data_IF_794053487953
#
_entry.id   IF_794053487953
#
_cell.length_a   1.000
_cell.length_b   1.000
_cell.length_c   1.000
_cell.angle_alpha   90.00
_cell.angle_beta   90.00
_cell.angle_gamma   90.00
#
_symmetry.space_group_name_H-M   'P 1'
#
loop_
_entity.id
_entity.type
_entity.pdbx_description
1 polymer ?
#
# COMPACT_ATOMS: atom_id res chain seq x y z
N UNK A 1 10.27 5.35 -6.04
CA UNK A 1 10.31 6.18 -6.80
C UNK A 1 11.63 7.58 -6.74
N UNK A 2 11.62 8.25 -7.98
CA UNK A 2 13.04 9.36 -7.52
C UNK A 2 12.32 10.43 -7.90
N UNK A 3 12.21 11.69 -7.02
CA UNK A 3 11.76 12.84 -7.02
C UNK A 3 13.46 13.51 -7.99
N UNK A 4 12.97 14.41 -8.72
CA UNK A 4 13.85 15.45 -9.83
C UNK A 4 13.30 16.73 -9.07
N UNK A 5 14.05 17.44 -7.94
CA UNK A 5 13.97 18.79 -7.57
C UNK A 5 15.32 19.69 -8.56
N UNK A 6 14.79 20.30 -8.53
CA UNK A 6 15.66 21.44 -9.66
C UNK A 6 16.12 22.61 -8.75
N UNK A 7 17.17 21.99 -7.80
CA UNK A 7 17.96 22.57 -7.00
C UNK A 7 18.49 23.88 -8.03
N UNK A 8 18.47 25.14 -7.20
CA UNK A 8 19.10 25.84 -7.26
C UNK A 8 20.95 25.70 -7.11
N UNK A 9 21.65 26.32 -6.55
CA UNK A 9 22.50 25.88 -6.39
C UNK A 9 23.24 25.57 -4.87
N UNK A 10 22.46 25.64 -4.10
CA UNK A 10 22.01 25.00 -2.60
C UNK A 10 21.35 23.55 -2.71
N UNK A 11 21.58 22.83 -1.41
CA UNK A 11 21.69 21.21 -1.21
C UNK A 11 20.36 21.40 -0.56
N UNK A 12 19.13 20.74 -1.22
CA UNK A 12 18.10 19.81 -0.25
C UNK A 12 18.09 19.19 0.83
N UNK A 13 17.87 20.22 1.91
CA UNK A 13 18.09 19.53 3.55
C UNK A 13 16.81 18.79 3.86
N UNK A 14 15.52 18.50 3.82
CA UNK A 14 14.53 17.79 4.07
C UNK A 14 13.31 17.34 3.07
N UNK A 15 12.47 16.24 3.60
CA UNK A 15 11.56 15.89 2.67
C UNK A 15 10.62 15.41 3.76
N UNK A 16 9.18 15.82 3.55
CA UNK A 16 8.78 15.65 5.03
C UNK A 16 6.85 15.49 4.31
N UNK A 17 6.43 14.64 4.58
CA UNK A 17 5.25 14.64 3.80
C UNK A 17 4.34 15.99 4.83
N UNK A 18 3.26 16.41 4.14
CA UNK A 18 2.12 17.37 4.79
C UNK A 18 1.37 16.75 5.37
N UNK A 19 1.22 16.40 6.99
CA UNK A 19 0.28 15.43 7.49
C UNK A 19 -0.42 16.36 7.39
N UNK A 20 -0.78 17.81 7.57
CA UNK A 20 -1.97 18.55 7.68
C UNK A 20 -3.09 18.44 6.34
N UNK A 21 -2.92 17.53 5.58
CA UNK A 21 -3.85 17.50 4.82
C UNK A 21 -4.59 15.87 4.46
N UNK A 22 -3.71 14.98 5.77
CA UNK A 22 -5.00 13.83 5.95
C UNK A 22 -4.56 12.60 4.69
N UNK A 23 -3.33 12.36 4.16
CA UNK A 23 -3.56 11.56 3.48
C UNK A 23 -4.54 10.58 3.37
N UNK A 24 -4.57 9.82 4.64
CA UNK A 24 -5.21 8.46 4.68
C UNK A 24 -6.92 8.62 5.51
N UNK A 25 -7.41 9.88 5.37
CA UNK A 25 -8.43 10.17 5.87
C UNK A 25 -9.78 9.11 4.59
N UNK A 26 -10.75 8.42 5.46
CA UNK A 26 -11.47 7.53 4.84
C UNK A 26 -11.39 6.57 5.05
N UNK A 27 -9.53 6.32 5.05
CA UNK A 27 -9.26 4.74 4.31
C UNK A 27 -9.28 4.12 5.53
N UNK A 28 -9.80 2.94 5.06
CA UNK A 28 -10.44 1.40 6.17
C UNK A 28 -9.36 0.20 5.50
N UNK A 29 -9.15 -0.44 6.58
CA UNK A 29 -8.62 -1.66 6.54
C UNK A 29 -9.29 -2.89 7.29
N UNK A 30 -9.74 -3.50 6.04
CA UNK A 30 -11.00 -4.69 7.45
C UNK A 30 -12.02 -4.40 8.21
N UNK A 31 -12.37 -2.50 7.30
CA UNK A 31 -13.95 -2.00 8.28
C UNK A 31 -13.37 -1.14 9.12
N UNK A 32 -11.98 -1.06 9.76
CA UNK A 32 -11.34 -0.10 10.73
C UNK A 32 -10.48 1.06 10.10
N UNK A 33 -10.65 2.13 11.03
CA UNK A 33 -9.94 3.68 10.11
C UNK A 33 -8.53 3.30 10.53
N UNK A 34 -8.05 3.85 9.47
CA UNK A 34 -6.19 3.28 9.18
C UNK A 34 -5.98 4.87 9.76
N UNK A 35 -4.97 4.79 10.55
CA UNK A 35 -4.64 5.98 11.32
C UNK A 35 -2.88 5.87 10.93
N UNK A 36 -2.27 7.05 10.35
CA UNK A 36 -0.74 7.54 10.39
C UNK A 36 -0.30 7.99 11.18
N UNK A 37 1.36 7.50 11.72
CA UNK A 37 1.61 8.09 12.86
C UNK A 37 3.46 8.46 12.10
N UNK A 38 3.58 9.55 11.98
CA UNK A 38 4.69 10.05 11.60
C UNK A 38 5.93 9.70 12.69
N UNK A 39 6.74 9.16 12.44
CA UNK A 39 8.53 9.24 13.19
C UNK A 39 9.55 9.75 12.57
N UNK A 40 10.09 10.98 12.92
CA UNK A 40 11.50 11.85 12.87
C UNK A 40 12.63 10.75 12.82
N UNK A 41 12.94 10.67 12.07
CA UNK A 41 14.65 9.44 12.30
C UNK A 41 16.07 10.48 13.04
N UNK A 42 17.05 10.18 13.07
CA UNK A 42 18.06 11.02 13.30
C UNK A 42 19.19 10.99 12.27
N UNK A 43 19.05 10.58 11.32
CA UNK A 43 19.33 10.74 10.06
C UNK A 43 18.65 11.74 8.84
N UNK A 44 17.44 12.30 9.55
CA UNK A 44 16.94 13.10 8.42
C UNK A 44 15.59 12.66 7.55
N UNK A 45 15.67 11.63 7.90
CA UNK A 45 14.57 10.88 7.38
C UNK A 45 13.02 10.87 7.90
N UNK A 46 12.03 10.26 7.27
CA UNK A 46 10.90 10.34 8.31
C UNK A 46 10.32 9.11 7.84
N UNK A 47 9.71 8.36 8.49
CA UNK A 47 9.09 7.00 8.64
C UNK A 47 7.46 6.70 9.03
N UNK A 48 6.33 6.62 7.98
CA UNK A 48 5.21 6.74 8.40
C UNK A 48 4.73 5.45 8.63
N UNK A 49 3.89 5.35 9.05
CA UNK A 49 3.27 3.47 10.19
C UNK A 49 2.12 3.73 10.17
N UNK A 50 0.93 3.36 8.93
CA UNK A 50 -0.21 3.21 8.82
C UNK A 50 -1.08 1.71 9.95
N UNK A 51 -1.56 2.48 10.87
CA UNK A 51 -2.18 1.12 11.93
C UNK A 51 -3.76 1.32 11.29
N UNK A 52 -4.22 -0.21 11.65
CA UNK A 52 -5.69 -0.25 11.70
C UNK A 52 -5.93 -0.97 12.74
N UNK A 53 -6.59 -0.87 13.89
CA UNK A 53 -6.82 -1.47 15.05
C UNK A 53 -5.76 -2.49 15.74
N UNK A 54 -4.28 -1.38 15.32
CA UNK A 54 -2.95 -2.00 15.88
C UNK A 54 -2.72 -2.76 15.28
N UNK A 55 -2.73 -3.16 14.16
CA UNK A 55 -2.50 -4.23 12.95
C UNK A 55 -1.76 -3.28 12.30
N UNK A 56 0.14 -3.17 11.36
CA UNK A 56 0.07 -2.46 10.21
C UNK A 56 -0.51 -2.59 9.05
N UNK A 57 -0.78 -1.65 7.97
CA UNK A 57 -1.48 -1.73 7.21
C UNK A 57 -0.72 -1.13 5.89
N UNK A 58 0.51 -0.30 6.16
CA UNK A 58 1.61 0.07 5.16
C UNK A 58 2.63 0.73 5.81
N UNK A 59 3.70 0.37 5.43
CA UNK A 59 5.21 1.68 6.08
C UNK A 59 5.46 2.50 5.09
N UNK A 60 5.65 3.77 5.14
CA UNK A 60 6.38 4.81 4.09
C UNK A 60 7.43 5.56 4.85
N UNK A 61 8.69 5.33 4.04
CA UNK A 61 9.73 5.71 4.76
C UNK A 61 10.04 6.70 3.47
N UNK A 62 10.61 7.75 3.65
CA UNK A 62 11.11 9.05 3.18
C UNK A 62 12.43 9.57 3.75
N UNK A 63 13.52 9.69 3.12
CA UNK A 63 14.89 9.88 2.77
C UNK A 63 14.56 11.75 3.06
N UNK A 64 15.99 11.97 3.29
CA UNK A 64 16.53 13.33 3.42
C UNK A 64 16.95 13.57 1.33
N UNK A 65 17.48 12.89 0.82
CA UNK A 65 17.99 12.76 -0.78
C UNK A 65 16.76 12.78 -1.55
N UNK A 66 15.48 12.66 -0.81
CA UNK A 66 14.07 12.55 -1.89
C UNK A 66 13.76 11.08 -2.31
N UNK A 67 14.48 10.19 -2.12
CA UNK A 67 14.15 8.61 -2.28
C UNK A 67 13.29 8.37 -1.08
N UNK A 68 12.15 7.76 -1.91
CA UNK A 68 11.09 7.41 -0.70
C UNK A 68 10.70 5.94 -1.35
N UNK A 69 10.58 5.16 -0.27
CA UNK A 69 10.13 3.41 0.00
C UNK A 69 8.31 3.00 0.89
N UNK A 70 7.87 2.46 -0.20
CA UNK A 70 6.64 2.46 0.21
C UNK A 70 6.18 0.97 0.11
N UNK A 71 5.73 0.02 1.51
CA UNK A 71 5.12 -1.06 1.91
C UNK A 71 4.03 -1.14 2.08
N UNK A 72 3.46 -2.36 1.36
CA UNK A 72 2.07 -2.18 1.89
C UNK A 72 1.97 -3.61 2.96
N UNK A 73 1.35 -3.78 4.00
CA UNK A 73 1.53 -4.79 5.32
C UNK A 73 0.42 -5.59 5.54
N UNK A 74 -0.49 -4.73 5.10
CA UNK A 74 -2.02 -5.35 5.39
C UNK A 74 -2.79 -5.37 4.08
N UNK A 75 -4.49 -5.87 4.14
CA UNK A 75 -5.24 -5.29 3.35
C UNK A 75 -5.53 -3.72 3.37
N UNK A 76 -6.14 -3.50 2.17
CA UNK A 76 -7.08 -2.06 2.30
C UNK A 76 -8.30 -2.43 1.76
N UNK A 77 -9.21 -1.63 2.47
CA UNK A 77 -10.81 -1.93 1.76
C UNK A 77 -10.58 -0.97 0.33
N UNK A 78 -11.72 -1.61 -0.70
CA UNK A 78 -11.33 -0.72 -2.00
C UNK A 78 -13.03 0.03 -2.02
N UNK A 79 -13.26 0.84 -2.80
CA UNK A 79 -14.58 1.09 -3.16
C UNK A 79 -15.63 -0.11 -3.68
N UNK A 80 -16.65 -0.16 -3.15
CA UNK A 80 -17.38 -1.35 -4.21
C UNK A 80 -17.28 -1.13 -6.01
N UNK A 81 -17.11 -2.02 -6.77
CA UNK A 81 -16.55 -1.83 -7.66
C UNK A 81 -15.03 -1.07 -8.43
N UNK A 82 -14.33 -1.28 -7.58
CA UNK A 82 -13.10 -0.62 -7.52
C UNK A 82 -12.07 -1.03 -7.48
N UNK A 83 -10.91 -1.64 -8.49
CA UNK A 83 -10.11 -2.51 -8.18
C UNK A 83 -8.57 -1.66 -7.70
N UNK A 84 -9.14 -0.41 -7.59
CA UNK A 84 -7.75 0.58 -7.33
C UNK A 84 -7.94 1.66 -6.52
N UNK A 85 -7.43 2.12 -5.73
CA UNK A 85 -7.07 3.25 -4.89
C UNK A 85 -5.82 3.83 -4.79
N UNK A 86 -5.76 5.03 -5.32
CA UNK A 86 -4.86 6.14 -4.98
C UNK A 86 -5.32 6.91 -4.14
N UNK A 87 -4.01 6.72 -3.29
CA UNK A 87 -3.42 8.01 -1.80
C UNK A 87 -2.21 8.71 -2.57
N UNK A 88 -2.57 9.66 -2.08
CA UNK A 88 -2.00 11.43 -2.91
C UNK A 88 -1.35 11.52 -1.50
N UNK A 89 0.02 11.82 -1.02
CA UNK A 89 0.74 11.80 0.01
C UNK A 89 1.62 13.91 -0.60
N UNK A 90 1.20 14.34 0.08
CA UNK A 90 1.61 15.62 -0.33
C UNK A 90 3.10 15.68 0.15
N UNK A 91 4.13 16.05 -0.10
CA UNK A 91 5.56 16.32 0.29
C UNK A 91 5.62 18.10 0.41
N UNK A 92 6.23 18.25 1.06
CA UNK A 92 7.18 19.36 1.45
C UNK A 92 8.76 19.44 1.45
N UNK A 93 9.43 19.76 0.71
CA UNK A 93 10.66 19.98 0.05
C UNK A 93 11.03 21.29 0.71
N UNK A 94 12.44 21.21 1.70
CA UNK A 94 12.85 22.09 2.61
C UNK A 94 14.14 22.44 1.87
N UNK A 95 14.47 23.66 1.37
CA UNK A 95 16.54 23.76 1.51
C UNK A 95 16.84 24.33 2.39
N UNK A 96 18.46 24.66 2.61
CA UNK A 96 19.33 25.16 3.46
C UNK A 96 19.14 26.72 4.12
N UNK A 97 19.05 27.40 2.94
CA UNK A 97 18.26 28.62 3.27
C UNK A 97 16.68 28.72 3.95
N UNK A 98 16.27 28.01 3.73
CA UNK A 98 14.45 27.73 4.26
C UNK A 98 13.41 28.13 3.39
N UNK A 99 14.12 27.92 1.96
CA UNK A 99 12.59 27.89 1.00
C UNK A 99 12.18 26.62 0.50
N UNK A 100 11.04 26.28 0.83
CA UNK A 100 9.91 25.53 0.64
C UNK A 100 9.45 25.36 -0.84
N UNK A 101 8.98 24.05 -0.93
CA UNK A 101 8.40 23.49 -2.43
C UNK A 101 7.92 22.47 -2.11
N UNK A 102 6.52 22.68 -2.82
CA UNK A 102 5.83 21.22 -2.56
C UNK A 102 5.70 20.28 -3.89
N UNK A 103 5.63 19.16 -3.61
CA UNK A 103 5.19 17.68 -4.47
C UNK A 103 4.34 17.17 -3.80
N UNK A 104 3.82 16.15 -4.60
CA UNK A 104 2.81 14.95 -4.37
C UNK A 104 3.28 13.26 -4.67
N UNK A 105 3.16 12.42 -4.09
CA UNK A 105 3.50 11.03 -4.22
C UNK A 105 2.23 10.66 -4.05
N UNK A 106 1.99 9.78 -5.48
CA UNK A 106 0.63 8.98 -5.93
C UNK A 106 1.18 7.45 -5.77
N UNK A 107 0.74 6.99 -4.98
CA UNK A 107 0.70 5.47 -4.45
C UNK A 107 -0.43 5.20 -4.49
N UNK A 108 -0.72 3.94 -6.01
CA UNK A 108 -1.66 3.53 -6.26
C UNK A 108 -1.89 2.13 -5.55
N UNK A 109 -3.21 1.66 -4.52
CA UNK A 109 -2.81 0.28 -4.28
C UNK A 109 -3.82 -0.41 -5.09
N UNK A 110 -3.83 -1.49 -5.95
CA UNK A 110 -4.84 -2.61 -6.52
C UNK A 110 -4.69 -3.62 -5.61
N UNK A 111 -6.49 -3.49 -5.23
CA UNK A 111 -6.84 -5.13 -5.01
C UNK A 111 -5.99 -5.81 -5.85
N UNK A 112 -5.56 -7.44 -5.29
CA UNK A 112 -5.17 -8.58 -5.66
C UNK A 112 -6.45 -9.06 -6.42
N UNK A 113 -6.75 -9.31 -7.18
CA UNK A 113 -7.46 -10.28 -7.63
C UNK A 113 -7.46 -11.46 -7.39
N UNK A 114 -8.20 -12.86 -6.31
CA UNK A 114 -7.88 -13.92 -6.08
C UNK A 114 -7.42 -14.54 -7.57
N UNK A 115 -6.29 -14.82 -7.88
CA UNK A 115 -6.00 -15.88 -8.97
C UNK A 115 -6.58 -17.22 -8.51
N UNK A 116 -7.62 -17.73 -8.68
CA UNK A 116 -7.81 -19.36 -9.26
C UNK A 116 -6.16 -19.79 -9.76
N UNK A 117 -5.58 -19.66 -9.07
CA UNK A 117 -4.27 -20.71 -10.84
C UNK A 117 -4.88 -22.34 -10.61
N UNK A 118 -5.58 -22.84 -11.50
CA UNK A 118 -6.32 -23.61 -12.42
C UNK A 118 -6.65 -24.47 -11.57
N UNK A 119 -8.01 -24.25 -11.83
CA UNK A 119 -9.21 -25.66 -12.04
C UNK A 119 -8.69 -26.10 -12.97
N UNK A 120 -7.81 -27.59 -12.53
CA UNK A 120 -7.63 -28.54 -13.22
C UNK A 120 -8.54 -29.62 -13.20
N UNK A 121 -9.96 -29.98 -14.12
CA UNK A 121 -10.50 -30.43 -14.08
C UNK A 121 -10.11 -32.06 -13.52
N UNK A 122 -10.40 -32.69 -12.29
CA UNK A 122 -9.24 -33.82 -12.06
C UNK A 122 -10.57 -35.27 -12.84
N UNK A 123 -10.37 -34.91 -13.71
CA UNK A 123 -11.17 -36.08 -14.31
C UNK A 123 -11.51 -37.53 -13.72
N UNK A 124 -11.82 -37.93 -12.60
CA UNK A 124 -12.32 -38.99 -11.81
C UNK A 124 -12.46 -40.20 -13.02
N UNK A 125 -11.59 -40.86 -13.61
CA UNK A 125 -11.63 -41.67 -14.07
C UNK A 125 -12.89 -43.65 -13.55
N UNK A 126 -13.98 -43.38 -13.32
CA UNK A 126 -15.08 -44.44 -12.91
C UNK A 126 -14.35 -45.91 -13.61
N UNK A 127 -13.68 -45.73 -14.73
CA UNK A 127 -13.74 -47.22 -15.59
C UNK A 127 -13.08 -48.07 -14.52
N UNK A 128 -12.55 -47.83 -13.60
CA UNK A 128 -11.46 -48.88 -12.61
C UNK A 128 -12.35 -48.96 -11.54
N UNK A 129 -13.44 -48.32 -10.94
CA UNK A 129 -14.60 -48.46 -10.41
C UNK A 129 -15.36 -49.44 -10.50
N UNK A 130 -14.75 -51.53 -10.55
CA UNK A 130 -15.76 -51.90 -10.50
C UNK A 130 -16.86 -51.53 -10.22
N UNK A 131 -17.91 -51.74 -10.98
CA UNK A 131 -19.10 -51.70 -10.72
C UNK A 131 -19.82 -53.06 -10.14
N UNK A 132 -19.89 -53.15 -8.92
CA UNK A 132 -20.37 -54.05 -7.88
C UNK A 132 -21.53 -53.00 -7.19
N UNK A 133 -22.10 -52.65 -8.33
CA UNK A 133 -23.70 -51.55 -7.46
C UNK A 133 -24.16 -53.44 -7.32
N UNK A 134 -24.10 -53.77 -6.61
CA UNK A 134 -25.33 -54.93 -5.84
C UNK A 134 -26.84 -53.86 -5.80
N UNK A 135 -27.27 -54.48 -6.88
CA UNK A 135 -28.45 -54.69 -6.44
C UNK A 135 -29.44 -54.39 -5.18
N UNK A 136 -29.87 -53.22 -5.08
CA UNK A 136 -30.99 -52.93 -3.96
C UNK A 136 -32.08 -53.15 -4.74
N UNK A 137 -33.31 -53.80 -4.46
CA UNK A 137 -34.76 -54.45 -4.69
C UNK A 137 -35.10 -54.97 -6.37
N UNK A 138 -35.80 -56.14 -6.14
CA UNK A 138 -36.66 -56.23 -5.53
C UNK A 138 -37.04 -57.95 -6.32
#
# INVERSE_FOLDING_TARGET
GAFTTTQGADHVVSYQIDSTADPVAGLTSQGEPVTLVETANADGSFTYVATADGNPVFTMNVNADGTYNFRLEGPVDHALNSDELVLNFPIIATDFDGDTTTATIPVTITDDVPTIDNVVPLTVNEDDLVSTGSDQND
#
